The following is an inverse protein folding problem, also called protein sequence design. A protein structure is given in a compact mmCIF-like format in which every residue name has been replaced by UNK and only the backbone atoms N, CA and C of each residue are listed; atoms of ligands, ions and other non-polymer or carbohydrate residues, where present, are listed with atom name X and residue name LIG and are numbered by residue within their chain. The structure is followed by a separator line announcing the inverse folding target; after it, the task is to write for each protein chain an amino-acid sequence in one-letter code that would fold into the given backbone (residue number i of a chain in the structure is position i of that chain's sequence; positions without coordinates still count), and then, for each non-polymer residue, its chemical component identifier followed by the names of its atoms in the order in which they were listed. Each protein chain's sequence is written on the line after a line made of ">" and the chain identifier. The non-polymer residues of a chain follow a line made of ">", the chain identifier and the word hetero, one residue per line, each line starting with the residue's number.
data_IF_153142829013
#
_entry.id   IF_153142829013
#
_cell.length_a   1.000
_cell.length_b   1.000
_cell.length_c   1.000
_cell.angle_alpha   90.00
_cell.angle_beta   90.00
_cell.angle_gamma   90.00
#
_symmetry.space_group_name_H-M   'P 1'
#
loop_
_entity.id
_entity.type
_entity.pdbx_description
1 polymer ?
#
# COMPACT_ATOMS: atom_id res chain seq x y z
N UNK A 1 5.41 26.95 4.49
CA UNK A 1 6.28 25.89 3.95
C UNK A 1 7.68 26.22 4.29
N UNK A 2 7.46 27.35 5.75
CA UNK A 2 8.70 27.56 6.78
C UNK A 2 9.15 26.11 7.24
N UNK A 3 8.60 25.55 7.83
CA UNK A 3 8.57 24.64 8.88
C UNK A 3 9.15 23.11 8.55
N UNK A 4 10.01 22.79 7.34
CA UNK A 4 10.31 21.60 6.51
C UNK A 4 11.67 21.71 6.42
N UNK A 5 12.57 20.98 7.16
CA UNK A 5 14.15 20.91 7.42
C UNK A 5 14.26 21.20 5.85
N UNK A 6 15.68 21.76 5.36
CA UNK A 6 16.20 21.71 4.18
C UNK A 6 16.89 20.23 3.35
N UNK A 7 16.51 19.12 4.13
CA UNK A 7 16.75 17.90 3.80
C UNK A 7 15.38 17.42 3.65
N UNK A 8 14.17 18.08 3.48
CA UNK A 8 12.83 17.17 3.48
C UNK A 8 12.41 17.28 2.02
N UNK A 9 12.17 16.58 1.15
CA UNK A 9 11.51 17.28 -0.07
C UNK A 9 10.41 16.22 -0.18
N UNK A 10 8.96 17.22 0.15
CA UNK A 10 7.89 16.34 -0.24
C UNK A 10 7.54 16.72 -1.65
N UNK A 11 6.84 15.16 -1.91
CA UNK A 11 6.37 15.29 -3.17
C UNK A 11 4.59 14.81 -3.50
N UNK A 12 4.11 15.74 -4.17
CA UNK A 12 2.61 15.29 -4.35
C UNK A 12 2.57 14.90 -5.49
N UNK A 13 1.53 14.11 -5.56
CA UNK A 13 0.97 13.67 -6.92
C UNK A 13 -0.16 13.16 -7.21
N UNK A 14 -0.76 13.66 -7.92
CA UNK A 14 -2.43 13.60 -7.93
C UNK A 14 -2.74 12.13 -8.27
N UNK A 15 -3.14 11.50 -7.56
CA UNK A 15 -3.58 9.87 -8.17
C UNK A 15 -4.38 9.71 -9.35
N UNK A 16 -5.16 10.62 -9.97
CA UNK A 16 -5.52 10.62 -11.11
C UNK A 16 -4.80 10.45 -12.34
N UNK A 17 -3.60 11.03 -12.57
CA UNK A 17 -2.54 10.38 -13.20
C UNK A 17 -2.51 9.02 -13.21
N UNK A 18 -1.93 8.26 -12.15
CA UNK A 18 -1.90 7.16 -12.38
C UNK A 18 -2.12 6.26 -13.54
N UNK A 19 -1.45 5.43 -13.97
CA UNK A 19 -2.00 4.79 -15.56
C UNK A 19 -2.28 5.57 -16.63
N UNK A 20 -1.93 6.77 -16.82
CA UNK A 20 -2.08 7.75 -17.86
C UNK A 20 -0.32 7.60 -18.43
N UNK A 21 -0.16 8.29 -19.76
CA UNK A 21 0.89 8.59 -20.22
C UNK A 21 1.69 9.58 -19.78
N UNK A 22 1.57 10.20 -18.77
CA UNK A 22 1.74 10.99 -17.31
C UNK A 22 2.62 10.48 -16.15
N UNK A 23 2.16 9.29 -15.91
CA UNK A 23 2.35 8.28 -14.78
C UNK A 23 2.07 6.75 -15.28
N UNK A 24 3.01 6.53 -16.45
CA UNK A 24 2.86 4.70 -16.81
C UNK A 24 2.75 4.10 -15.56
N UNK A 25 1.57 3.33 -15.53
CA UNK A 25 1.78 1.94 -14.52
C UNK A 25 3.00 1.04 -14.57
N UNK A 26 3.68 0.78 -15.90
CA UNK A 26 4.79 0.16 -16.09
C UNK A 26 6.17 0.92 -15.02
N UNK A 27 6.08 2.13 -14.87
CA UNK A 27 6.95 2.46 -14.36
C UNK A 27 7.19 3.11 -12.72
N UNK A 28 6.02 1.96 -12.15
CA UNK A 28 5.74 1.89 -10.85
C UNK A 28 6.82 0.96 -10.05
N UNK A 29 6.68 0.56 -8.88
CA UNK A 29 7.90 -0.59 -8.48
C UNK A 29 7.18 -1.68 -8.30
N UNK A 30 5.87 -1.75 -8.83
CA UNK A 30 4.51 -2.95 -8.97
C UNK A 30 5.66 -3.98 -9.21
N UNK A 31 6.28 -3.93 -10.65
CA UNK A 31 6.94 -5.20 -10.43
C UNK A 31 7.82 -6.09 -9.61
N UNK A 32 8.79 -4.87 -9.54
CA UNK A 32 9.84 -5.17 -8.69
C UNK A 32 9.32 -5.64 -7.51
N UNK A 33 8.31 -5.14 -6.94
CA UNK A 33 7.59 -5.61 -5.42
C UNK A 33 7.22 -7.17 -5.61
N UNK A 34 6.71 -7.46 -6.55
CA UNK A 34 5.81 -8.63 -7.13
C UNK A 34 7.30 -9.83 -7.61
N UNK A 35 8.38 -9.29 -8.26
CA UNK A 35 9.53 -10.20 -8.17
C UNK A 35 10.47 -10.40 -6.61
N UNK A 36 10.32 -9.54 -5.49
CA UNK A 36 10.94 -9.44 -4.39
C UNK A 36 10.37 -10.56 -3.81
N UNK A 37 8.76 -10.55 -3.69
CA UNK A 37 8.26 -11.37 -3.08
C UNK A 37 8.33 -12.61 -3.96
N UNK A 38 8.41 -12.76 -4.97
CA UNK A 38 8.02 -14.04 -5.75
C UNK A 38 9.36 -14.80 -5.37
N UNK A 39 10.61 -13.84 -4.81
CA UNK A 39 11.62 -14.69 -4.82
C UNK A 39 12.19 -14.90 -3.07
N UNK A 40 11.20 -14.46 -2.24
CA UNK A 40 11.44 -14.41 -0.63
C UNK A 40 12.48 -13.52 -0.35
N UNK A 41 12.82 -12.48 -1.41
CA UNK A 41 14.02 -11.06 -0.50
C UNK A 41 12.71 -10.16 -0.03
N UNK A 42 11.25 -10.19 -0.21
CA UNK A 42 10.70 -9.35 1.05
C UNK A 42 9.70 -9.96 1.35
N UNK A 43 9.93 -9.85 3.00
CA UNK A 43 8.77 -10.06 4.04
C UNK A 43 7.28 -10.06 3.53
N UNK A 44 5.98 -11.03 3.71
CA UNK A 44 4.93 -10.42 3.73
C UNK A 44 4.77 -9.80 5.09
N UNK A 45 3.86 -8.56 5.00
CA UNK A 45 3.21 -8.06 6.49
C UNK A 45 1.84 -8.55 6.42
N UNK A 46 1.39 -9.42 6.11
CA UNK A 46 0.17 -9.82 6.19
C UNK A 46 -0.33 -10.05 7.57
N UNK A 47 -0.86 -9.16 8.46
CA UNK A 47 -1.74 -9.22 9.71
C UNK A 47 -2.53 -10.23 9.85
N UNK A 48 -3.44 -9.99 9.06
CA UNK A 48 -4.95 -11.02 9.08
C UNK A 48 -5.71 -10.97 7.73
N UNK A 49 -6.01 -12.38 7.84
CA UNK A 49 -7.37 -12.92 6.64
C UNK A 49 -8.62 -12.74 7.34
N UNK A 50 -9.72 -12.11 6.64
CA UNK A 50 -11.08 -11.90 6.81
C UNK A 50 -12.05 -12.76 5.80
N UNK A 51 -12.47 -13.58 6.09
CA UNK A 51 -13.71 -13.95 4.90
C UNK A 51 -14.44 -12.21 4.27
N UNK A 52 -15.06 -12.83 3.19
CA UNK A 52 -15.57 -12.08 2.83
C UNK A 52 -17.26 -10.79 3.90
N UNK A 53 -17.67 -11.83 3.93
CA UNK A 53 -18.61 -11.70 4.86
C UNK A 53 -18.44 -10.75 5.80
N UNK A 54 -17.28 -10.46 6.67
CA UNK A 54 -16.49 -10.24 7.47
C UNK A 54 -16.26 -8.60 6.89
N UNK A 55 -16.76 -8.16 5.95
CA UNK A 55 -15.77 -6.74 5.34
C UNK A 55 -16.00 -5.85 6.39
N UNK A 56 -16.92 -5.67 7.26
CA UNK A 56 -17.16 -4.74 8.16
C UNK A 56 -16.48 -4.67 9.66
N UNK A 57 -15.88 -5.93 10.50
CA UNK A 57 -15.21 -6.14 11.19
C UNK A 57 -14.05 -5.99 10.58
N UNK A 58 -13.28 -6.38 9.57
CA UNK A 58 -11.92 -6.12 8.64
C UNK A 58 -11.79 -4.88 8.37
N UNK A 59 -13.02 -3.48 8.18
CA UNK A 59 -12.67 -2.55 8.57
C UNK A 59 -12.51 -1.23 10.04
N UNK A 60 -13.45 -2.25 10.95
CA UNK A 60 -13.47 -2.00 12.32
C UNK A 60 -11.83 -2.00 12.68
N UNK A 61 -11.37 -3.04 12.79
CA UNK A 61 -9.87 -3.54 12.78
C UNK A 61 -8.80 -2.38 12.34
N UNK A 62 -8.90 -2.48 10.86
CA UNK A 62 -8.42 -0.74 10.28
C UNK A 62 -8.59 0.56 10.97
N UNK A 63 -9.56 0.79 10.97
CA UNK A 63 -10.17 2.20 11.24
C UNK A 63 -9.25 1.89 13.18
N UNK A 64 -9.48 1.08 14.09
CA UNK A 64 -8.94 1.10 15.43
C UNK A 64 -6.96 1.49 15.46
N UNK A 65 -6.37 1.64 14.17
CA UNK A 65 -4.89 1.74 14.19
C UNK A 65 -4.28 0.22 14.37
N UNK A 66 -5.22 -0.98 15.05
CA UNK A 66 -4.50 -2.18 15.55
C UNK A 66 -4.06 -3.09 14.65
N UNK A 67 -4.13 -3.22 13.40
CA UNK A 67 -4.06 -3.96 12.34
C UNK A 67 -2.93 -4.90 12.49
N UNK A 68 -2.09 -3.98 12.69
CA UNK A 68 -0.31 -4.38 12.78
C UNK A 68 0.12 -4.85 11.51
N UNK A 69 -0.59 -4.34 10.24
CA UNK A 69 -0.16 -4.92 8.99
C UNK A 69 -1.43 -4.88 8.07
N UNK A 70 -1.19 -5.57 6.76
CA UNK A 70 -2.06 -5.56 5.43
C UNK A 70 -2.94 -7.06 6.02
N UNK A 71 -4.23 -6.28 5.86
CA UNK A 71 -5.44 -6.68 5.74
C UNK A 71 -5.78 -7.40 4.82
N UNK A 72 -5.91 -9.00 4.20
CA UNK A 72 -6.78 -9.32 3.18
C UNK A 72 -7.89 -10.04 3.09
N UNK A 73 -9.15 -9.85 2.43
CA UNK A 73 -10.35 -10.43 2.38
C UNK A 73 -10.23 -11.99 1.20
N UNK A 74 -10.61 -13.13 1.87
CA UNK A 74 -10.61 -13.94 1.04
C UNK A 74 -12.03 -14.18 0.54
N UNK A 75 -12.19 -13.96 -0.94
CA UNK A 75 -13.09 -14.28 -1.64
C UNK A 75 -13.13 -15.37 -2.53
#
# INVERSE_FOLDING_TARGET
>A
MMDLPNAVKLSFFNSQLLATDILPLKDSPLNEIAEKIANDRMSSTLAKVFAFEDIQEAHHLLYSGKAGGNIVLKI
#
